data_IF_630169657771
#
_entry.id   IF_630169657771
#
_cell.length_a   1.000
_cell.length_b   1.000
_cell.length_c   1.000
_cell.angle_alpha   90.00
_cell.angle_beta   90.00
_cell.angle_gamma   90.00
#
_symmetry.space_group_name_H-M   'P 1'
#
loop_
_entity.id
_entity.type
_entity.pdbx_description
1 polymer ?
#
# COMPACT_ATOMS: atom_id res chain seq x y z
N UNK A 1 14.06 -38.12 8.98
CA UNK A 1 13.80 -37.23 9.61
C UNK A 1 12.84 -36.04 8.78
N UNK A 2 11.89 -35.75 9.10
CA UNK A 2 10.39 -35.18 7.91
C UNK A 2 10.86 -34.04 7.52
N UNK A 3 10.78 -34.00 5.96
CA UNK A 3 11.06 -33.30 5.23
C UNK A 3 9.49 -32.32 5.50
N UNK A 4 9.42 -30.76 4.82
CA UNK A 4 7.83 -30.28 4.99
C UNK A 4 7.86 -29.02 5.74
N UNK A 5 8.70 -28.69 6.20
CA UNK A 5 8.29 -27.24 6.65
C UNK A 5 9.17 -26.23 5.75
N UNK A 6 8.64 -25.30 5.00
CA UNK A 6 8.71 -24.00 5.02
C UNK A 6 8.88 -23.85 3.26
N UNK A 7 8.07 -25.00 2.46
CA UNK A 7 7.83 -24.03 0.78
C UNK A 7 6.33 -23.17 1.19
N UNK A 8 6.47 -22.37 1.81
CA UNK A 8 5.73 -21.18 1.55
C UNK A 8 5.70 -20.72 0.46
N UNK A 9 4.90 -20.97 -0.40
CA UNK A 9 4.76 -20.73 -1.51
C UNK A 9 4.68 -18.81 -1.59
N UNK A 10 6.07 -19.05 -2.52
CA UNK A 10 6.79 -17.53 -2.25
C UNK A 10 5.91 -16.65 -3.19
N UNK A 11 5.30 -16.77 -4.01
CA UNK A 11 3.53 -16.59 -5.14
C UNK A 11 2.49 -16.40 -4.20
N UNK A 12 2.17 -17.31 -3.28
CA UNK A 12 1.08 -17.01 -2.21
C UNK A 12 1.61 -15.87 -1.29
N UNK A 13 2.68 -15.37 -0.97
CA UNK A 13 3.23 -14.57 -0.02
C UNK A 13 3.10 -12.93 -0.73
N UNK A 14 3.80 -12.96 -1.76
CA UNK A 14 4.03 -11.58 -2.34
C UNK A 14 2.28 -11.24 -2.58
N UNK A 15 1.72 -11.89 -3.49
CA UNK A 15 0.02 -11.94 -3.74
C UNK A 15 -0.75 -11.58 -2.09
N UNK A 16 -0.43 -12.02 -0.89
CA UNK A 16 -0.96 -11.43 0.25
C UNK A 16 -0.30 -10.08 0.49
N UNK A 17 0.96 -10.03 0.54
CA UNK A 17 1.18 -8.60 1.03
C UNK A 17 1.25 -7.46 0.14
N UNK A 18 1.35 -7.68 -0.93
CA UNK A 18 0.33 -6.79 -2.46
C UNK A 18 -0.75 -6.32 -1.97
N UNK A 19 -1.93 -7.40 -1.72
CA UNK A 19 -3.31 -6.73 -1.23
C UNK A 19 -3.29 -5.94 0.40
N UNK A 20 -2.37 -6.96 0.82
CA UNK A 20 -2.21 -5.97 2.45
C UNK A 20 -2.09 -4.59 2.68
N UNK A 21 -0.44 -4.56 1.63
CA UNK A 21 -0.34 -3.21 1.01
C UNK A 21 -1.29 -2.21 0.58
N UNK A 22 -1.78 -2.89 -0.17
CA UNK A 22 -3.03 -2.51 -1.50
C UNK A 22 -4.53 -1.07 -0.10
N UNK A 23 -4.70 -2.45 0.88
CA UNK A 23 -5.76 -2.06 1.92
C UNK A 23 -5.09 -0.84 2.61
N UNK A 24 -3.67 -0.84 3.18
CA UNK A 24 -3.33 -0.02 3.93
C UNK A 24 -3.42 1.52 3.19
N UNK A 25 -2.72 0.80 2.13
CA UNK A 25 -2.55 2.36 1.20
C UNK A 25 -4.15 3.04 0.88
N UNK A 26 -5.10 2.35 0.69
CA UNK A 26 -6.76 2.49 0.42
C UNK A 26 -7.61 3.49 1.78
N UNK A 27 -6.79 2.36 2.75
CA UNK A 27 -7.16 3.12 4.37
C UNK A 27 -6.44 4.22 4.57
N UNK A 28 -4.99 4.75 3.82
CA UNK A 28 -4.59 6.05 4.38
C UNK A 28 -5.32 7.03 3.08
N UNK A 29 -5.46 6.70 2.19
CA UNK A 29 -6.86 7.60 1.07
C UNK A 29 -7.76 8.00 2.05
N UNK A 30 -8.61 7.20 2.82
CA UNK A 30 -10.01 7.41 3.17
C UNK A 30 -9.56 8.23 4.52
N UNK A 31 -8.51 8.40 5.19
CA UNK A 31 -8.15 9.13 6.15
C UNK A 31 -7.65 10.46 5.86
N UNK A 32 -6.89 10.72 4.79
CA UNK A 32 -6.69 12.10 4.22
C UNK A 32 -7.79 12.96 4.68
N UNK A 33 -8.91 13.25 4.60
CA UNK A 33 -10.01 14.21 5.12
C UNK A 33 -9.52 14.64 6.72
N UNK A 34 -9.75 13.35 7.53
CA UNK A 34 -9.92 13.43 8.89
C UNK A 34 -7.93 14.23 9.15
N UNK A 35 -7.26 13.38 8.85
CA UNK A 35 -5.65 14.78 8.82
C UNK A 35 -5.73 15.50 8.34
N UNK A 36 -6.64 16.11 7.54
CA UNK A 36 -6.56 17.75 7.37
C UNK A 36 -7.53 18.59 8.06
N UNK A 37 -8.61 17.64 8.95
CA UNK A 37 -9.41 18.38 9.62
C UNK A 37 -8.51 18.74 10.66
N UNK A 38 -7.76 17.21 11.28
CA UNK A 38 -6.95 17.81 12.43
C UNK A 38 -5.79 18.91 12.01
N UNK A 39 -5.15 18.94 11.35
CA UNK A 39 -4.35 19.41 11.12
C UNK A 39 -4.97 21.48 11.18
N UNK A 40 -6.45 21.84 10.61
CA UNK A 40 -6.87 22.94 10.56
C UNK A 40 -7.65 23.02 12.09
N UNK A 41 -7.53 21.87 12.90
CA UNK A 41 -8.06 22.37 14.62
C UNK A 41 -6.54 22.61 14.71
N UNK A 42 -5.30 22.12 14.58
CA UNK A 42 -4.06 22.29 15.10
C UNK A 42 -3.94 21.31 16.19
N UNK A 43 -4.19 20.53 15.84
CA UNK A 43 -3.97 19.20 16.79
C UNK A 43 -2.25 18.60 16.56
N UNK A 44 -1.91 19.10 15.39
CA UNK A 44 -0.44 18.69 15.09
C UNK A 44 0.28 20.14 15.18
N UNK A 45 1.33 19.72 16.22
CA UNK A 45 2.31 21.00 16.71
C UNK A 45 3.49 21.05 16.41
N UNK A 46 4.12 21.97 15.87
CA UNK A 46 5.67 22.05 15.19
C UNK A 46 6.53 22.11 16.15
N UNK A 47 7.84 21.62 16.24
CA UNK A 47 8.43 20.76 15.14
C UNK A 47 8.89 19.53 15.36
N UNK A 48 6.86 18.10 14.93
CA UNK A 48 7.08 17.17 14.98
C UNK A 48 7.28 16.63 13.22
N UNK A 49 7.73 15.33 13.57
CA UNK A 49 7.61 14.67 12.26
C UNK A 49 6.08 14.55 11.58
N UNK A 50 5.22 14.29 12.56
CA UNK A 50 3.94 14.27 12.23
C UNK A 50 3.40 15.62 11.76
N UNK A 51 4.01 16.68 12.02
CA UNK A 51 3.43 18.16 11.87
C UNK A 51 3.78 18.37 10.05
N UNK A 52 4.98 17.80 9.71
CA UNK A 52 5.55 17.80 8.46
C UNK A 52 4.93 17.20 7.33
N UNK A 53 4.47 15.83 7.73
CA UNK A 53 3.66 14.67 6.94
C UNK A 53 2.10 15.23 6.72
N UNK A 54 1.84 16.11 8.06
CA UNK A 54 -0.04 16.56 8.61
C UNK A 54 -0.14 17.89 7.19
N UNK A 55 1.18 18.88 7.01
CA UNK A 55 1.22 19.63 6.53
C UNK A 55 1.31 19.57 4.80
N UNK A 56 1.97 18.43 4.51
CA UNK A 56 1.89 18.37 3.55
C UNK A 56 0.74 17.80 2.54
N UNK A 57 -0.18 16.59 4.01
CA UNK A 57 -1.06 16.11 3.18
C UNK A 57 -2.14 17.33 3.25
N UNK A 58 -2.38 18.01 4.07
CA UNK A 58 -3.78 18.91 3.87
C UNK A 58 -3.05 20.16 3.21
N UNK A 59 -2.27 20.48 1.91
CA UNK A 59 -1.95 21.02 1.00
C UNK A 59 -2.33 20.70 -0.34
N UNK A 60 -2.91 19.16 -0.10
CA UNK A 60 -3.52 19.15 -1.66
C UNK A 60 -4.19 17.89 -1.37
N UNK A 61 -5.09 17.96 -0.42
CA UNK A 61 -6.13 16.63 0.57
C UNK A 61 -7.11 15.84 -0.52
N UNK A 62 -7.54 16.63 -1.82
CA UNK A 62 -8.24 15.93 -2.81
C UNK A 62 -7.06 15.13 -3.91
N UNK A 63 -6.00 15.60 -3.91
CA UNK A 63 -4.55 14.92 -4.88
C UNK A 63 -4.23 13.59 -3.96
N UNK A 64 -4.14 13.66 -2.83
CA UNK A 64 -3.76 12.22 -1.66
C UNK A 64 -4.60 11.28 -1.69
N UNK A 65 -6.03 11.78 -1.48
CA UNK A 65 -6.96 10.84 -1.43
C UNK A 65 -7.32 9.99 -2.79
N UNK A 66 -7.11 10.31 -3.67
CA UNK A 66 -7.45 10.24 -4.91
C UNK A 66 -6.77 9.14 -5.31
N UNK A 67 -4.73 9.54 -5.05
CA UNK A 67 -3.93 8.74 -5.40
C UNK A 67 -4.07 7.47 -4.39
N UNK A 68 -4.28 7.76 -3.02
CA UNK A 68 -4.58 6.61 -2.10
C UNK A 68 -5.62 5.35 -2.21
N UNK A 69 -6.96 6.50 -2.49
CA UNK A 69 -7.92 5.14 -3.95
C UNK A 69 -7.48 4.70 -4.64
N UNK A 70 -6.91 5.14 -5.69
CA UNK A 70 -6.62 4.61 -7.30
C UNK A 70 -5.55 3.38 -6.79
N UNK A 71 -4.41 3.96 -6.06
CA UNK A 71 -3.07 3.17 -5.84
C UNK A 71 -3.25 1.78 -5.40
N UNK A 72 -4.54 2.06 -3.92
CA UNK A 72 -4.51 1.20 -3.21
C UNK A 72 -5.81 -0.08 -3.74
N UNK A 73 -6.60 0.50 -4.30
CA UNK A 73 -7.43 -0.26 -5.60
C UNK A 73 -7.02 -1.31 -6.33
N UNK A 74 -6.31 0.05 -6.92
CA UNK A 74 -5.45 -1.37 -7.81
C UNK A 74 -4.72 -2.16 -6.99
N UNK A 75 -3.84 -2.07 -6.39
CA UNK A 75 -3.44 -3.15 -5.82
C UNK A 75 -3.60 -3.87 -5.09
N UNK A 76 -5.03 -3.56 -4.73
CA UNK A 76 -6.31 -4.77 -4.06
C UNK A 76 -6.37 -5.53 -4.92
N UNK A 77 -6.96 -5.00 -6.27
CA UNK A 77 -7.82 -5.29 -7.12
C UNK A 77 -6.50 -6.42 -8.47
N UNK A 78 -5.48 -5.88 -8.18
CA UNK A 78 -4.44 -6.60 -8.92
C UNK A 78 -3.89 -8.04 -8.20
N UNK A 79 -3.91 -7.78 -6.84
CA UNK A 79 -3.25 -8.93 -5.96
C UNK A 79 -4.09 -10.15 -5.83
N UNK A 80 -5.55 -9.27 -5.87
CA UNK A 80 -6.91 -10.52 -5.65
C UNK A 80 -7.36 -11.06 -6.95
N UNK A 81 -6.59 -10.99 -8.56
CA UNK A 81 -6.91 -11.36 -10.20
C UNK A 81 -5.52 -12.37 -9.72
N UNK A 82 -4.79 -12.44 -9.14
CA UNK A 82 -3.36 -13.21 -9.49
C UNK A 82 -2.74 -12.48 -10.38
N UNK A 83 -3.06 -11.20 -11.03
CA UNK A 83 -2.41 -10.55 -12.14
C UNK A 83 -1.19 -9.86 -11.32
N UNK A 84 -0.15 -10.11 -11.42
CA UNK A 84 0.80 -9.84 -10.99
C UNK A 84 1.97 -8.91 -12.16
N UNK A 85 1.82 -7.72 -12.27
CA UNK A 85 2.73 -7.54 -13.64
C UNK A 85 4.43 -7.49 -13.04
N UNK A 86 4.49 -7.36 -11.81
CA UNK A 86 5.72 -7.66 -11.59
C UNK A 86 6.54 -9.37 -11.72
N UNK A 87 5.69 -9.94 -11.82
CA UNK A 87 5.84 -11.58 -12.06
C UNK A 87 5.84 -11.26 -13.68
N UNK A 88 5.70 -10.33 -14.31
CA UNK A 88 5.42 -10.61 -15.68
C UNK A 88 6.75 -9.76 -16.40
N UNK A 89 7.08 -8.57 -15.81
CA UNK A 89 8.04 -7.85 -15.59
C UNK A 89 9.51 -8.12 -15.30
N UNK A 90 9.34 -9.37 -14.01
CA UNK A 90 11.30 -9.65 -13.89
C UNK A 90 11.37 -11.10 -14.68
N UNK A 91 10.13 -12.17 -14.91
CA UNK A 91 10.43 -12.95 -16.42
C UNK A 91 11.35 -13.80 -16.18
N UNK A 92 12.01 -14.26 -14.45
CA UNK A 92 12.98 -14.68 -14.15
C UNK A 92 12.65 -15.98 -14.58
N UNK A 93 13.33 -16.49 -15.94
CA UNK A 93 13.32 -18.13 -16.61
C UNK A 93 13.48 -19.10 -15.48
N UNK A 94 12.34 -19.49 -14.31
CA UNK A 94 12.65 -21.08 -14.56
C UNK A 94 12.00 -21.64 -14.87
N UNK A 95 12.29 -21.70 -16.31
CA UNK A 95 12.98 -22.84 -17.14
C UNK A 95 14.18 -23.74 -16.60
N UNK A 96 13.31 -24.80 -15.57
CA UNK A 96 14.28 -25.78 -14.77
C UNK A 96 14.25 -26.67 -16.10
N UNK A 97 14.98 -26.04 -17.05
CA UNK A 97 15.84 -28.04 -17.59
C UNK A 97 16.71 -28.52 -16.86
#
# INVERSE_FOLDING_TARGET
>A
MNNDNDTVNINKVERIVRVAIGILTFYLGIQVTNIKNLFDAGYYMSPSTKYLFARIIALSPNIFRIIGWSVGFILIFTGINGFCPFYKLFHINTNKK
#
